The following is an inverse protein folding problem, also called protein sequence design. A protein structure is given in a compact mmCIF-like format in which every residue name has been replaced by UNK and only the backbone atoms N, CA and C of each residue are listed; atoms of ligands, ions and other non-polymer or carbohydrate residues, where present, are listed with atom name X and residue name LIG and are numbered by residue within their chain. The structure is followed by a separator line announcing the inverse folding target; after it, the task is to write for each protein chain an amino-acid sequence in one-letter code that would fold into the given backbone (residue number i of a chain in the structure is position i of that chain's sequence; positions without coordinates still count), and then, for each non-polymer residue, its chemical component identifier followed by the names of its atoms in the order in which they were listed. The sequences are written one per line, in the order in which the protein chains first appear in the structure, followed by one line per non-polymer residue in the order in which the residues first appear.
data_IF_981323773088
#
_entry.id   IF_981323773088
#
_cell.length_a   1.000
_cell.length_b   1.000
_cell.length_c   1.000
_cell.angle_alpha   90.00
_cell.angle_beta   90.00
_cell.angle_gamma   90.00
#
_symmetry.space_group_name_H-M   'P 1'
#
loop_
_entity.id
_entity.type
_entity.pdbx_description
1 polymer ?
#
# COMPACT_ATOMS: atom_id res chain seq x y z
N UNK A 1 -15.59 -41.55 41.94
CA UNK A 1 -15.43 -40.94 40.55
C UNK A 1 -15.59 -39.26 40.36
N UNK A 2 -15.30 -38.39 41.27
CA UNK A 2 -15.38 -36.77 41.23
C UNK A 2 -13.70 -36.32 41.50
N UNK A 3 -13.24 -37.01 41.20
CA UNK A 3 -11.70 -36.51 41.15
C UNK A 3 -11.17 -36.43 39.66
N UNK A 4 -11.26 -36.70 38.90
CA UNK A 4 -10.95 -37.17 37.58
C UNK A 4 -11.49 -36.22 36.93
N UNK A 5 -12.65 -35.73 36.95
CA UNK A 5 -13.38 -34.88 35.95
C UNK A 5 -12.18 -33.42 35.98
N UNK A 6 -12.07 -33.32 36.85
CA UNK A 6 -11.80 -31.75 36.83
C UNK A 6 -10.37 -32.02 36.53
N UNK A 7 -9.72 -32.65 36.01
CA UNK A 7 -8.27 -32.65 35.37
C UNK A 7 -8.35 -32.68 33.58
N UNK A 8 -9.62 -33.37 33.29
CA UNK A 8 -9.66 -32.92 31.55
C UNK A 8 -10.63 -31.85 31.30
N UNK A 9 -10.38 -31.02 31.83
CA UNK A 9 -11.58 -29.38 31.78
C UNK A 9 -10.14 -28.61 31.70
N UNK A 10 -9.20 -28.74 32.77
CA UNK A 10 -7.88 -27.99 33.18
C UNK A 10 -7.10 -28.28 31.38
N UNK A 11 -7.18 -29.33 31.37
CA UNK A 11 -5.88 -29.40 30.25
C UNK A 11 -6.92 -28.95 28.49
N UNK A 12 -8.41 -28.75 28.57
CA UNK A 12 -9.01 -28.06 27.49
C UNK A 12 -8.68 -26.72 27.50
N UNK A 13 -8.43 -25.83 28.04
CA UNK A 13 -8.27 -24.40 28.50
C UNK A 13 -6.44 -23.58 27.76
N UNK A 14 -5.68 -24.92 27.94
CA UNK A 14 -4.23 -24.22 27.96
C UNK A 14 -3.95 -24.61 26.18
N UNK A 15 -4.88 -25.77 25.47
CA UNK A 15 -3.93 -25.65 24.02
C UNK A 15 -5.09 -24.48 22.98
N UNK A 16 -5.98 -23.64 23.91
CA UNK A 16 -6.75 -22.79 22.97
C UNK A 16 -5.86 -21.53 22.57
N UNK A 17 -4.58 -21.18 23.39
CA UNK A 17 -3.90 -19.70 23.70
C UNK A 17 -2.90 -20.21 22.43
N UNK A 18 -2.68 -21.44 22.08
CA UNK A 18 -1.58 -21.94 20.84
C UNK A 18 -2.03 -21.55 19.23
N UNK A 19 -3.39 -21.50 19.10
CA UNK A 19 -3.61 -21.73 17.77
C UNK A 19 -3.82 -20.59 17.41
N UNK A 20 -3.84 -19.19 17.87
CA UNK A 20 -3.90 -18.09 17.21
C UNK A 20 -2.48 -17.02 16.70
N UNK A 21 -1.21 -17.88 17.38
CA UNK A 21 -0.15 -17.11 16.96
C UNK A 21 -0.06 -17.87 15.86
N UNK A 22 0.01 -19.40 15.37
CA UNK A 22 0.34 -19.89 13.86
C UNK A 22 -0.38 -19.24 12.82
N UNK A 23 -1.65 -18.73 12.86
CA UNK A 23 -2.24 -18.12 11.95
C UNK A 23 -1.69 -16.97 11.29
N UNK A 24 -1.21 -15.90 12.35
CA UNK A 24 -0.51 -14.90 12.35
C UNK A 24 1.06 -15.54 11.74
N UNK A 25 1.60 -16.75 11.95
CA UNK A 25 2.99 -16.55 11.68
C UNK A 25 2.97 -17.56 10.16
N UNK A 26 1.68 -18.47 10.12
CA UNK A 26 1.60 -18.68 8.48
C UNK A 26 1.00 -17.66 7.52
N UNK A 27 0.32 -16.25 8.35
CA UNK A 27 0.31 -15.36 7.61
C UNK A 27 1.54 -14.12 7.13
N UNK A 28 2.88 -14.70 7.76
CA UNK A 28 4.28 -14.51 7.32
C UNK A 28 4.04 -14.64 5.74
N UNK A 29 3.53 -14.07 5.10
CA UNK A 29 4.23 -13.17 4.20
C UNK A 29 3.42 -12.33 2.94
N UNK A 30 3.99 -10.74 2.87
CA UNK A 30 2.81 -10.25 1.67
C UNK A 30 2.63 -11.01 0.08
N UNK A 31 3.38 -12.45 -0.05
CA UNK A 31 3.30 -12.98 -1.44
C UNK A 31 1.97 -13.41 -1.44
N UNK A 32 0.52 -13.22 -1.26
CA UNK A 32 -0.44 -13.74 -1.12
C UNK A 32 -1.72 -13.03 -1.28
N UNK A 33 -1.48 -11.40 -0.61
CA UNK A 33 -2.71 -10.61 -1.26
C UNK A 33 -2.81 -10.40 -2.43
N UNK A 34 -3.50 -11.19 -3.53
CA UNK A 34 -3.84 -10.59 -4.47
C UNK A 34 -4.85 -10.00 -4.83
N UNK A 35 -5.92 -8.75 -3.62
CA UNK A 35 -6.34 -8.13 -4.00
C UNK A 35 -6.12 -6.14 -4.28
N UNK A 36 -7.13 -5.50 -4.55
CA UNK A 36 -7.13 -4.36 -4.48
C UNK A 36 -6.58 -3.82 -3.97
N UNK A 37 -5.38 -3.07 -3.23
CA UNK A 37 -4.78 -1.80 -2.52
C UNK A 37 -6.01 -0.67 -2.59
N UNK A 38 -6.18 -0.04 -1.59
CA UNK A 38 -7.40 1.60 -1.83
C UNK A 38 -6.11 2.13 -1.48
N UNK A 39 -6.09 2.91 -2.31
CA UNK A 39 -5.60 4.61 -2.06
C UNK A 39 -6.00 5.92 -1.88
N UNK A 40 -5.56 6.78 -1.40
CA UNK A 40 -6.18 7.97 -1.53
C UNK A 40 -6.78 8.45 -2.89
N UNK A 41 -8.49 8.72 -2.90
CA UNK A 41 -8.82 8.94 -4.15
C UNK A 41 -7.96 9.84 -4.92
N UNK A 42 -7.60 9.68 -6.30
CA UNK A 42 -6.95 10.85 -7.07
C UNK A 42 -7.42 11.41 -8.15
N UNK A 43 -7.55 12.00 -9.17
CA UNK A 43 -8.14 12.60 -10.26
C UNK A 43 -7.63 11.49 -11.19
N UNK A 44 -8.52 11.10 -12.14
CA UNK A 44 -8.28 10.09 -13.51
C UNK A 44 -8.38 11.24 -14.76
N UNK A 45 -7.69 11.56 -15.49
CA UNK A 45 -7.51 12.00 -16.90
C UNK A 45 -7.01 10.95 -18.42
N UNK A 46 -8.02 10.84 -18.79
CA UNK A 46 -7.59 10.09 -19.97
C UNK A 46 -8.50 10.34 -21.33
N UNK A 47 -8.05 9.63 -22.65
CA UNK A 47 -9.28 9.54 -23.58
C UNK A 47 -10.17 8.42 -23.41
N UNK A 48 -11.07 8.07 -23.48
CA UNK A 48 -11.68 6.81 -23.42
C UNK A 48 -12.58 6.27 -24.44
N UNK A 49 -12.14 5.14 -25.25
CA UNK A 49 -12.64 4.94 -26.31
C UNK A 49 -14.20 4.09 -25.69
N UNK A 50 -15.41 4.71 -27.13
CA UNK A 50 -16.77 4.63 -26.36
C UNK A 50 -17.75 4.34 -27.65
N UNK A 51 -18.16 3.48 -27.24
CA UNK A 51 -19.04 3.14 -29.26
C UNK A 51 -20.66 3.43 -28.45
N UNK A 52 -21.51 4.11 -30.16
CA UNK A 52 -22.69 4.69 -30.11
C UNK A 52 -22.73 4.61 -31.14
N UNK A 53 -24.24 3.59 -31.19
CA UNK A 53 -25.04 3.72 -32.96
C UNK A 53 -23.83 2.87 -33.66
N UNK A 54 -23.38 1.60 -32.81
CA UNK A 54 -22.51 0.85 -34.07
C UNK A 54 -20.83 1.82 -34.26
N UNK A 55 -20.75 2.97 -33.95
CA UNK A 55 -19.74 3.42 -34.78
C UNK A 55 -18.55 3.87 -33.08
N UNK A 56 -17.46 3.60 -33.75
CA UNK A 56 -16.49 3.95 -31.69
C UNK A 56 -15.73 5.51 -31.96
N UNK A 57 -15.63 6.25 -30.76
CA UNK A 57 -15.55 7.37 -30.87
C UNK A 57 -14.33 7.80 -29.37
N UNK A 58 -13.65 8.65 -30.00
CA UNK A 58 -12.71 8.48 -28.06
C UNK A 58 -13.15 10.46 -28.10
N UNK A 59 -13.14 10.21 -26.77
CA UNK A 59 -13.73 11.62 -25.52
C UNK A 59 -12.76 11.49 -24.30
N UNK A 60 -12.32 12.88 -23.97
CA UNK A 60 -11.54 12.52 -22.62
C UNK A 60 -12.51 13.52 -21.85
N UNK A 61 -12.61 12.23 -20.89
CA UNK A 61 -13.12 11.82 -19.84
C UNK A 61 -13.91 12.86 -18.97
N UNK A 62 -13.24 14.06 -19.02
CA UNK A 62 -13.85 15.10 -18.29
C UNK A 62 -15.12 15.39 -18.93
N UNK A 63 -15.02 15.76 -19.97
CA UNK A 63 -16.17 15.84 -21.40
C UNK A 63 -17.30 14.95 -21.11
N UNK A 64 -17.33 14.14 -20.62
CA UNK A 64 -18.41 12.89 -20.82
C UNK A 64 -19.58 13.43 -20.07
N UNK A 65 -20.86 12.74 -20.48
CA UNK A 65 -21.59 13.07 -20.12
C UNK A 65 -21.98 11.87 -18.66
N UNK A 66 -22.73 11.79 -18.04
CA UNK A 66 -22.98 10.66 -16.88
C UNK A 66 -23.46 9.04 -17.65
N UNK A 67 -24.42 9.31 -18.75
CA UNK A 67 -24.75 7.91 -19.57
C UNK A 67 -22.89 7.19 -20.00
N UNK A 68 -22.37 8.55 -21.04
CA UNK A 68 -21.13 7.67 -21.16
C UNK A 68 -20.04 7.60 -20.00
N UNK A 69 -19.90 7.69 -19.05
CA UNK A 69 -19.48 7.73 -17.68
C UNK A 69 -19.53 6.58 -17.35
N UNK A 70 -20.72 5.91 -17.14
CA UNK A 70 -21.80 4.80 -16.85
C UNK A 70 -21.20 3.43 -17.57
N UNK A 71 -21.53 3.82 -18.77
CA UNK A 71 -20.73 2.62 -19.72
C UNK A 71 -18.96 2.52 -19.87
N UNK A 72 -18.38 3.62 -19.68
CA UNK A 72 -17.36 2.99 -19.04
C UNK A 72 -16.88 2.78 -17.81
N UNK A 73 -17.78 3.03 -16.73
CA UNK A 73 -17.56 2.44 -15.73
C UNK A 73 -18.72 1.06 -15.41
N UNK A 74 -18.09 0.08 -16.34
CA UNK A 74 -19.36 -1.11 -16.61
C UNK A 74 -19.34 -2.03 -14.89
N UNK A 75 -18.08 -2.15 -14.56
CA UNK A 75 -17.96 -2.86 -12.92
C UNK A 75 -18.79 -2.27 -11.82
N UNK A 76 -19.25 -2.68 -11.12
CA UNK A 76 -19.39 -2.98 -9.77
C UNK A 76 -18.92 -3.71 -8.42
N UNK A 77 -18.63 -3.15 -7.26
CA UNK A 77 -18.06 -3.90 -6.24
C UNK A 77 -18.57 -3.29 -4.95
N UNK A 78 -18.44 -4.07 -4.05
CA UNK A 78 -18.13 -3.96 -2.50
C UNK A 78 -16.98 -5.03 -1.92
N UNK A 79 -15.89 -4.04 -1.48
CA UNK A 79 -14.87 -4.57 -1.38
C UNK A 79 -14.49 -4.00 0.42
N UNK A 80 -13.78 -5.01 1.07
CA UNK A 80 -13.31 -4.52 2.62
C UNK A 80 -12.00 -4.71 2.54
N UNK A 81 -11.25 -3.89 3.20
CA UNK A 81 -9.42 -4.26 2.74
C UNK A 81 -9.05 -3.85 3.83
N UNK A 82 -8.52 -4.70 5.08
CA UNK A 82 -8.07 -4.54 6.53
C UNK A 82 -6.49 -4.18 6.54
N UNK A 83 -5.75 -3.41 6.55
CA UNK A 83 -4.57 -2.88 6.75
C UNK A 83 -4.01 -2.51 8.29
N UNK A 84 -3.03 -3.54 8.73
CA UNK A 84 -2.61 -3.38 10.06
C UNK A 84 -1.09 -2.73 10.17
N UNK A 85 -1.57 -1.13 10.77
CA UNK A 85 -0.60 -0.33 10.98
C UNK A 85 0.63 -0.78 12.18
N UNK A 86 1.88 -0.88 11.08
CA UNK A 86 3.33 -1.37 12.00
C UNK A 86 3.50 0.16 13.19
N UNK A 87 4.93 -0.91 13.52
CA UNK A 87 5.36 0.48 14.52
C UNK A 87 5.99 1.48 14.10
N UNK A 88 6.23 1.04 12.55
CA UNK A 88 7.06 2.32 11.90
C UNK A 88 5.67 2.96 10.91
N UNK A 89 4.44 3.14 11.30
CA UNK A 89 3.35 3.69 10.79
C UNK A 89 3.31 3.15 9.26
N UNK A 90 3.75 2.29 8.71
CA UNK A 90 3.30 1.44 7.59
C UNK A 90 2.08 0.61 7.84
N UNK A 91 1.58 0.75 6.31
CA UNK A 91 -0.18 -0.25 6.54
C UNK A 91 0.75 -1.72 5.57
N UNK A 92 0.45 -2.48 6.42
CA UNK A 92 0.43 -4.11 6.15
C UNK A 92 -0.94 -4.68 5.80
N UNK A 93 -1.41 -4.85 4.52
CA UNK A 93 -2.54 -5.49 3.97
C UNK A 93 -2.53 -6.96 4.24
N UNK A 94 -3.74 -7.17 5.44
CA UNK A 94 -3.89 -8.77 5.77
C UNK A 94 -5.15 -9.37 5.15
N UNK A 95 -5.21 -10.75 4.79
CA UNK A 95 -6.37 -11.52 4.38
C UNK A 95 -6.75 -12.05 5.59
N UNK A 96 -6.60 -11.85 6.62
CA UNK A 96 -7.52 -12.16 7.95
C UNK A 96 -8.20 -10.77 8.57
N UNK A 97 -9.66 -11.32 9.05
CA UNK A 97 -10.22 -10.19 9.59
C UNK A 97 -10.50 -10.17 10.83
N UNK A 98 -9.54 -10.97 11.53
CA UNK A 98 -9.88 -10.83 13.66
C UNK A 98 -8.46 -9.93 13.64
N UNK A 99 -8.95 -9.77 14.66
CA UNK A 99 -8.00 -8.57 15.52
C UNK A 99 -6.85 -9.21 16.57
N UNK A 100 -5.81 -8.47 16.85
CA UNK A 100 -4.65 -9.18 17.65
C UNK A 100 -4.88 -7.88 18.72
N UNK A 101 -4.40 -8.14 19.53
CA UNK A 101 -4.28 -7.65 20.87
C UNK A 101 -3.29 -6.31 20.55
N UNK A 102 -4.05 -4.93 21.20
CA UNK A 102 -2.88 -3.79 21.02
C UNK A 102 -2.20 -3.54 19.83
N UNK A 103 -3.51 -3.77 18.85
CA UNK A 103 -2.83 -3.41 17.24
C UNK A 103 -3.57 -2.47 16.85
N UNK A 104 -3.09 -1.72 16.63
CA UNK A 104 -3.95 -0.82 15.18
C UNK A 104 -4.27 -1.32 13.55
N UNK A 105 -5.71 -0.93 13.25
CA UNK A 105 -5.96 -1.11 11.82
C UNK A 105 -6.41 0.27 11.13
N UNK A 106 -6.32 0.16 9.77
CA UNK A 106 -7.13 0.80 8.98
C UNK A 106 -8.22 -0.08 8.26
N UNK A 107 -9.13 0.01 8.17
CA UNK A 107 -10.27 -0.95 7.65
C UNK A 107 -10.79 0.21 6.91
N UNK A 108 -10.99 -0.57 5.55
CA UNK A 108 -11.71 0.66 4.32
C UNK A 108 -12.60 -0.41 3.66
N UNK A 109 -13.85 0.20 3.80
CA UNK A 109 -15.20 -0.71 2.91
C UNK A 109 -15.49 0.54 1.82
N UNK A 110 -15.26 -0.13 0.60
CA UNK A 110 -15.72 0.31 -0.53
C UNK A 110 -16.99 0.04 -1.00
N UNK A 111 -17.32 0.98 -1.31
CA UNK A 111 -18.29 0.47 -2.95
C UNK A 111 -18.02 1.68 -4.03
N UNK A 112 -17.85 0.97 -5.23
CA UNK A 112 -17.05 1.49 -6.15
C UNK A 112 -18.11 0.67 -7.14
N UNK A 113 -18.52 1.86 -8.22
CA UNK A 113 -19.19 1.40 -9.59
C UNK A 113 -17.20 1.91 -10.76
N UNK A 114 -17.04 1.47 -11.10
CA UNK A 114 -15.70 1.12 -11.71
C UNK A 114 -15.13 0.63 -13.51
N UNK A 115 -13.93 1.09 -13.53
CA UNK A 115 -13.10 0.62 -14.78
C UNK A 115 -12.16 -0.74 -14.11
N UNK A 116 -11.48 -1.38 -14.94
CA UNK A 116 -10.30 -1.80 -14.21
C UNK A 116 -9.25 -1.56 -15.41
N UNK A 117 -8.68 -0.84 -15.59
CA UNK A 117 -7.13 -0.60 -15.96
C UNK A 117 -5.97 -1.15 -16.11
N UNK A 118 -5.36 -1.66 -17.28
CA UNK A 118 -3.94 -2.03 -16.92
C UNK A 118 -3.46 -0.93 -16.64
N UNK A 119 -2.26 -0.87 -15.92
CA UNK A 119 -0.77 -0.19 -16.07
C UNK A 119 0.22 -0.69 -16.66
N UNK A 120 0.63 0.05 -17.93
CA UNK A 120 1.98 -0.19 -18.14
C UNK A 120 2.93 0.93 -17.94
N UNK A 121 4.16 0.73 -18.24
CA UNK A 121 5.01 1.79 -18.00
C UNK A 121 5.30 2.51 -19.24
N UNK A 122 6.38 3.64 -19.41
CA UNK A 122 6.81 4.20 -20.93
C UNK A 122 7.62 3.10 -21.97
N UNK A 123 7.68 2.37 -20.99
CA UNK A 123 8.64 0.93 -22.41
C UNK A 123 7.44 0.09 -22.32
N UNK A 124 6.39 0.29 -22.34
CA UNK A 124 5.35 -0.84 -22.39
C UNK A 124 5.21 -2.17 -21.93
N UNK A 125 6.47 -1.90 -20.42
CA UNK A 125 5.85 -3.15 -19.71
C UNK A 125 5.21 -3.16 -18.68
N UNK A 126 3.76 -3.87 -18.32
CA UNK A 126 2.56 -4.21 -18.00
C UNK A 126 3.42 -3.99 -16.12
N UNK A 127 2.80 -3.27 -15.51
CA UNK A 127 3.02 -3.03 -13.93
C UNK A 127 1.66 -3.52 -12.87
N UNK A 128 0.26 -3.53 -13.66
CA UNK A 128 -0.59 -3.84 -12.06
C UNK A 128 -1.78 -3.68 -13.20
N UNK A 129 -2.54 -2.92 -12.26
CA UNK A 129 -4.11 -2.67 -12.69
C UNK A 129 -4.07 -1.82 -11.98
N UNK A 130 -5.23 -0.78 -12.05
CA UNK A 130 -5.76 0.24 -11.44
C UNK A 130 -7.57 0.27 -11.45
N UNK A 131 -8.20 0.58 -10.63
CA UNK A 131 -9.40 0.91 -10.29
C UNK A 131 -9.74 2.29 -10.53
N UNK A 132 -10.32 2.64 -11.54
CA UNK A 132 -10.94 4.01 -11.88
C UNK A 132 -12.42 3.65 -11.79
N UNK A 133 -13.05 4.75 -10.81
CA UNK A 133 -14.45 5.21 -11.27
C UNK A 133 -14.33 5.76 -9.57
N UNK A 134 -15.74 5.93 -9.48
CA UNK A 134 -16.83 6.67 -8.61
C UNK A 134 -17.45 5.90 -7.40
N UNK A 135 -17.57 5.98 -6.48
CA UNK A 135 -18.39 5.15 -4.89
C UNK A 135 -18.30 6.23 -3.84
N UNK A 136 -18.36 5.60 -2.52
CA UNK A 136 -18.47 5.42 -1.36
C UNK A 136 -17.22 4.86 -0.90
N UNK A 137 -16.33 5.22 0.43
CA UNK A 137 -15.55 4.93 1.24
C UNK A 137 -15.60 5.23 2.47
N UNK A 138 -15.80 3.80 2.96
CA UNK A 138 -16.24 3.96 4.71
C UNK A 138 -14.60 3.80 5.23
N UNK A 139 -13.85 4.40 6.08
CA UNK A 139 -12.62 4.24 6.81
C UNK A 139 -12.77 4.32 8.29
N UNK A 140 -12.52 3.29 8.74
CA UNK A 140 -12.15 2.63 10.32
C UNK A 140 -10.80 2.44 10.47
N UNK A 141 -9.89 3.99 11.68
CA UNK A 141 -9.02 3.89 11.89
C UNK A 141 -9.56 3.19 13.32
N UNK A 142 -8.71 2.20 13.81
CA UNK A 142 -9.21 1.52 15.17
C UNK A 142 -8.10 1.21 15.93
N UNK A 143 -7.99 0.73 17.15
CA UNK A 143 -7.03 -0.07 17.70
C UNK A 143 -7.60 -0.72 18.69
N UNK A 144 -7.41 -2.39 18.42
CA UNK A 144 -8.51 -3.41 19.22
C UNK A 144 -7.14 -3.57 20.72
N UNK A 145 -8.13 -3.42 21.96
CA UNK A 145 -7.19 -3.85 23.32
C UNK A 145 -7.35 -5.52 23.26
N UNK A 146 -7.95 -5.86 22.66
CA UNK A 146 -8.16 -7.30 22.41
C UNK A 146 -8.38 -7.93 21.42
N UNK A 147 -7.60 -9.23 21.35
CA UNK A 147 -7.50 -10.15 20.12
C UNK A 147 -9.16 -10.65 19.60
N UNK A 148 -9.50 -11.28 18.41
CA UNK A 148 -10.41 -12.08 18.46
C UNK A 148 -11.82 -11.75 17.83
N UNK A 149 -11.34 -10.25 17.49
CA UNK A 149 -12.19 -8.96 17.45
C UNK A 149 -12.62 -9.52 15.98
N UNK A 150 -13.94 -9.08 15.28
CA UNK A 150 -14.07 -9.39 13.79
C UNK A 150 -13.97 -7.95 13.52
N UNK A 151 -13.48 -7.71 12.55
CA UNK A 151 -12.52 -6.08 12.55
C UNK A 151 -13.15 -5.95 10.68
N UNK A 152 -13.78 -7.35 10.16
CA UNK A 152 -13.68 -7.19 8.96
C UNK A 152 -15.19 -6.62 8.09
N UNK A 153 -16.21 -6.65 9.57
CA UNK A 153 -17.59 -6.69 9.94
C UNK A 153 -17.74 -5.13 11.07
N UNK A 154 -18.65 -3.92 10.09
CA UNK A 154 -18.83 -2.75 11.28
C UNK A 154 -19.78 -3.62 12.35
N UNK A 155 -20.90 -4.42 12.70
CA UNK A 155 -21.56 -4.59 13.24
C UNK A 155 -20.64 -4.95 15.00
N UNK A 156 -19.43 -6.14 14.27
CA UNK A 156 -18.83 -6.34 14.95
C UNK A 156 -18.00 -5.28 15.71
N UNK A 157 -17.45 -4.31 14.93
CA UNK A 157 -16.54 -3.21 15.49
C UNK A 157 -18.04 -2.08 16.44
N UNK A 158 -18.79 -2.38 15.84
CA UNK A 158 -19.98 -1.03 16.67
C UNK A 158 -19.79 -2.05 17.92
N UNK A 159 -20.05 -3.21 18.13
CA UNK A 159 -20.22 -4.28 19.59
C UNK A 159 -19.10 -3.97 20.26
N UNK A 160 -17.84 -4.24 19.13
CA UNK A 160 -16.48 -4.19 20.06
C UNK A 160 -16.01 -2.90 20.61
N UNK A 161 -16.59 -1.77 20.13
CA UNK A 161 -16.78 -0.43 20.37
C UNK A 161 -17.47 -0.19 21.96
N UNK A 162 -18.57 -0.58 21.63
CA UNK A 162 -19.48 -0.58 23.15
C UNK A 162 -18.85 -0.85 24.47
N UNK A 163 -18.38 -2.19 23.85
CA UNK A 163 -17.50 -3.14 25.06
C UNK A 163 -16.08 -2.44 25.34
N UNK A 164 -15.65 -1.35 24.72
CA UNK A 164 -14.57 -0.67 25.30
C UNK A 164 -13.33 -1.80 24.46
N UNK A 165 -13.41 -2.57 24.09
CA UNK A 165 -12.68 -3.43 23.28
C UNK A 165 -12.51 -3.08 22.10
N UNK A 166 -12.67 -2.26 21.48
CA UNK A 166 -11.95 -1.22 20.35
C UNK A 166 -12.23 0.27 20.87
N UNK A 167 -11.16 0.96 20.25
CA UNK A 167 -11.03 2.62 19.80
C UNK A 167 -10.99 2.63 18.67
N UNK A 168 -11.34 4.28 18.06
CA UNK A 168 -11.15 4.60 17.23
C UNK A 168 -11.84 5.61 16.60
N UNK A 169 -11.26 6.39 14.88
CA UNK A 169 -12.78 7.04 14.82
C UNK A 169 -12.99 6.31 13.36
N UNK A 170 -14.44 7.13 12.69
CA UNK A 170 -14.92 6.41 11.40
C UNK A 170 -14.92 7.92 10.67
N UNK A 171 -14.78 7.40 8.98
CA UNK A 171 -14.87 8.65 8.51
C UNK A 171 -15.40 7.86 7.20
N UNK A 172 -16.33 8.81 6.39
CA UNK A 172 -16.88 8.22 5.14
C UNK A 172 -16.17 9.59 4.21
N UNK A 173 -16.16 9.11 2.98
CA UNK A 173 -15.81 10.03 1.76
C UNK A 173 -16.70 9.31 0.78
N UNK A 174 -17.29 10.57 -0.10
CA UNK A 174 -17.69 10.23 -1.28
C UNK A 174 -16.63 10.67 -2.56
N UNK A 175 -16.39 9.95 -2.91
CA UNK A 175 -15.52 9.86 -4.24
C UNK A 175 -16.29 9.65 -6.04
N UNK A 176 -15.22 11.08 -6.32
CA UNK A 176 -15.98 11.16 -7.60
C UNK A 176 -17.50 11.54 -7.94
N UNK A 177 -18.38 11.64 -6.51
CA UNK A 177 -19.61 11.89 -6.98
C UNK A 177 -19.99 13.57 -6.51
N UNK A 178 -20.19 14.58 -7.13
CA UNK A 178 -21.07 15.68 -7.28
C UNK A 178 -22.66 16.03 -7.28
N UNK A 179 -22.89 16.25 -6.12
CA UNK A 179 -24.88 15.83 -5.81
C UNK A 179 -24.99 17.33 -4.43
N UNK A 180 -25.68 18.11 -5.00
CA UNK A 180 -26.48 18.98 -3.98
C UNK A 180 -26.72 17.68 -3.29
N UNK A 181 -27.60 16.89 -2.76
CA UNK A 181 -28.91 16.10 -2.55
C UNK A 181 -27.37 14.79 -1.87
N UNK A 182 -26.26 14.36 -2.57
CA UNK A 182 -25.42 13.86 -1.58
C UNK A 182 -24.66 14.71 -0.83
N UNK A 183 -24.43 16.02 -0.67
CA UNK A 183 -23.78 16.75 0.18
C UNK A 183 -24.74 16.77 1.49
N UNK A 184 -25.97 17.13 1.89
CA UNK A 184 -26.62 16.71 2.72
C UNK A 184 -26.56 15.55 3.49
N UNK A 185 -26.61 14.71 2.82
CA UNK A 185 -26.37 13.00 3.41
C UNK A 185 -25.19 12.80 4.05
N UNK A 186 -24.01 13.65 3.73
CA UNK A 186 -22.63 13.31 4.20
C UNK A 186 -22.96 13.27 5.95
N UNK A 187 -22.64 12.35 6.44
CA UNK A 187 -22.20 12.78 8.49
C UNK A 187 -21.54 13.19 8.96
N UNK A 188 -21.33 13.92 9.79
CA UNK A 188 -20.08 14.42 10.36
C UNK A 188 -19.25 13.34 11.18
N UNK A 189 -17.51 13.41 10.96
CA UNK A 189 -17.02 12.71 12.08
C UNK A 189 -17.53 12.38 13.12
N UNK A 190 -17.23 10.92 13.78
CA UNK A 190 -17.81 10.47 15.11
C UNK A 190 -17.24 9.15 15.50
N UNK A 191 -17.41 9.42 17.06
CA UNK A 191 -17.18 8.31 17.65
C UNK A 191 -17.60 6.64 16.74
N UNK A 192 -16.76 5.86 16.95
CA UNK A 192 -17.05 4.65 16.69
C UNK A 192 -18.09 3.88 17.56
N UNK A 193 -19.40 3.40 17.44
CA UNK A 193 -20.57 3.33 18.00
C UNK A 193 -21.82 2.31 17.26
N UNK A 194 -22.39 1.60 17.96
CA UNK A 194 -23.51 1.47 16.87
C UNK A 194 -24.66 1.84 16.30
N UNK A 195 -24.69 3.12 16.95
CA UNK A 195 -26.29 4.36 16.17
C UNK A 195 -25.05 4.76 14.84
N UNK A 196 -23.48 5.60 15.16
CA UNK A 196 -22.72 6.10 14.29
C UNK A 196 -22.87 4.79 13.07
N UNK A 197 -22.44 3.70 13.22
CA UNK A 197 -22.43 2.89 12.05
C UNK A 197 -23.81 2.98 11.26
N UNK A 198 -25.20 2.61 12.34
CA UNK A 198 -26.36 2.64 11.52
C UNK A 198 -26.83 3.75 10.82
N UNK A 199 -26.49 5.04 11.53
CA UNK A 199 -26.18 6.29 10.59
C UNK A 199 -25.96 6.17 9.05
N UNK A 200 -24.07 5.99 9.19
CA UNK A 200 -23.10 5.74 8.42
C UNK A 200 -24.00 4.72 7.01
N UNK A 201 -24.22 3.60 7.76
CA UNK A 201 -24.84 2.72 6.66
C UNK A 201 -26.19 2.96 6.14
N UNK A 202 -27.04 4.05 6.41
CA UNK A 202 -28.25 4.42 5.99
C UNK A 202 -28.07 5.52 5.12
N UNK A 203 -27.11 6.59 5.95
CA UNK A 203 -26.60 7.69 4.07
C UNK A 203 -26.02 6.88 3.58
N UNK A 204 -25.19 6.30 3.21
CA UNK A 204 -24.20 5.27 2.42
C UNK A 204 -25.67 4.86 1.47
N UNK A 205 -26.27 4.24 1.96
CA UNK A 205 -27.23 3.70 1.07
C UNK A 205 -28.01 4.72 0.64
N UNK A 206 -28.69 5.60 0.99
CA UNK A 206 -29.04 6.71 -0.04
C UNK A 206 -28.21 7.68 -0.76
N UNK A 207 -27.42 7.36 -0.49
CA UNK A 207 -26.08 8.28 -1.59
C UNK A 207 -25.86 7.19 -2.63
N UNK A 208 -25.75 6.09 -2.20
CA UNK A 208 -25.98 5.24 -3.49
C UNK A 208 -27.11 5.00 -4.62
N UNK A 209 -28.51 5.10 -3.92
CA UNK A 209 -29.44 5.31 -4.95
C UNK A 209 -29.22 6.88 -5.45
N UNK A 210 -28.91 7.83 -5.15
CA UNK A 210 -28.87 9.28 -5.85
C UNK A 210 -27.70 9.11 -7.38
N UNK A 211 -26.46 7.98 -6.99
CA UNK A 211 -25.53 8.04 -8.51
C UNK A 211 -26.15 8.23 -9.46
N UNK A 212 -27.37 7.75 -9.87
CA UNK A 212 -28.06 7.61 -11.10
C UNK A 212 -28.97 8.43 -11.75
N UNK A 213 -28.99 9.90 -10.36
CA UNK A 213 -29.94 10.63 -10.50
C UNK A 213 -29.76 11.60 -11.40
N UNK A 214 -30.01 12.68 -12.64
CA UNK A 214 -29.92 13.03 -13.52
C UNK A 214 -28.87 14.35 -13.43
N UNK A 215 -29.42 15.01 -11.72
CA UNK A 215 -28.73 16.02 -11.50
C UNK A 215 -27.37 15.94 -10.72
N UNK A 216 -26.78 14.12 -11.08
CA UNK A 216 -25.93 14.17 -9.63
C UNK A 216 -24.35 13.41 -11.27
N UNK A 217 -23.70 14.52 -11.06
CA UNK A 217 -22.23 14.93 -11.81
C UNK A 217 -21.35 13.83 -11.60
N UNK A 218 -20.77 13.00 -12.24
CA UNK A 218 -19.52 12.20 -12.00
C UNK A 218 -18.52 12.52 -12.32
N UNK A 219 -17.43 12.39 -11.90
CA UNK A 219 -15.83 12.18 -11.57
C UNK A 219 -14.78 11.09 -11.80
N UNK A 220 -14.89 10.41 -12.21
CA UNK A 220 -14.05 9.29 -11.90
C UNK A 220 -12.69 9.62 -11.59
N UNK A 221 -12.11 8.73 -10.18
CA UNK A 221 -11.11 8.75 -9.68
C UNK A 221 -10.20 7.54 -9.92
N UNK A 222 -8.93 6.64 -9.78
CA UNK A 222 -8.25 5.82 -8.73
C UNK A 222 -8.63 5.38 -7.50
N UNK A 223 -9.03 4.68 -7.33
CA UNK A 223 -9.40 4.49 -6.08
C UNK A 223 -8.67 3.37 -5.52
N UNK A 224 -8.38 2.20 -6.20
CA UNK A 224 -7.41 0.99 -5.85
C UNK A 224 -6.54 1.22 -6.90
N UNK A 225 -5.29 0.22 -7.01
CA UNK A 225 -4.28 -0.34 -7.23
C UNK A 225 -4.29 -1.80 -7.07
N UNK A 226 -3.32 -2.60 -7.88
CA UNK A 226 -3.21 -3.94 -7.36
C UNK A 226 -1.88 -4.57 -8.55
N UNK A 227 -0.29 -4.25 -7.75
CA UNK A 227 0.58 -4.22 -8.74
C UNK A 227 0.61 -5.85 -9.10
N UNK A 228 1.52 -5.86 -10.16
CA UNK A 228 2.28 -7.21 -10.99
C UNK A 228 3.13 -7.53 -10.49
N UNK A 229 3.46 -8.78 -9.47
CA UNK A 229 4.82 -8.37 -8.83
C UNK A 229 5.58 -9.68 -10.03
N UNK A 230 4.69 -9.99 -11.17
CA UNK A 230 5.75 -10.98 -12.15
C UNK A 230 5.86 -9.80 -13.18
N UNK A 231 5.90 -9.09 -13.45
CA UNK A 231 6.12 -8.15 -15.01
C UNK A 231 7.63 -8.07 -15.32
N UNK A 232 8.83 -8.82 -14.26
CA UNK A 232 9.58 -8.74 -14.55
C UNK A 232 10.44 -9.68 -15.63
N UNK A 233 9.19 -11.04 -15.51
CA UNK A 233 9.69 -11.97 -16.07
C UNK A 233 9.14 -12.44 -17.67
N UNK A 234 8.14 -11.55 -17.63
CA UNK A 234 7.43 -11.08 -19.17
C UNK A 234 8.21 -10.18 -20.08
N UNK A 235 9.04 -11.08 -20.83
CA UNK A 235 9.12 -10.24 -21.94
C UNK A 235 8.50 -8.86 -22.66
N UNK A 236 8.91 -7.87 -23.26
CA UNK A 236 7.61 -6.98 -23.39
C UNK A 236 6.99 -7.51 -24.52
N UNK A 237 5.70 -7.68 -25.19
CA UNK A 237 4.81 -8.40 -25.83
C UNK A 237 5.58 -7.41 -27.10
N UNK A 238 6.22 -8.02 -28.45
CA UNK A 238 6.80 -7.43 -29.46
C UNK A 238 5.50 -6.75 -30.06
N UNK A 239 5.75 -4.96 -30.20
CA UNK A 239 4.52 -4.34 -30.77
C UNK A 239 4.82 -5.28 -32.16
N UNK A 240 3.03 -5.54 -32.77
CA UNK A 240 3.04 -6.17 -34.22
C UNK A 240 3.00 -4.93 -35.15
N UNK A 241 4.14 -5.26 -35.92
CA UNK A 241 4.66 -3.91 -36.68
C UNK A 241 3.60 -4.00 -37.68
N UNK A 242 3.20 -2.36 -37.97
CA UNK A 242 2.24 -2.11 -38.81
C UNK A 242 2.81 -2.99 -39.87
N UNK A 243 1.25 -3.49 -40.21
CA UNK A 243 1.49 -5.00 -41.74
C UNK A 243 1.32 -3.45 -43.14
N UNK A 244 2.68 -3.36 -43.61
CA UNK A 244 2.70 -2.89 -44.60
C UNK A 244 1.58 -3.39 -45.73
N UNK A 245 0.91 -2.68 -46.51
CA UNK A 245 0.32 -3.35 -47.18
C UNK A 245 1.08 -3.56 -48.88
N UNK A 246 2.06 -4.48 -49.14
CA UNK A 246 2.69 -5.07 -50.01
C UNK A 246 3.24 -6.04 -50.16
N UNK A 247 2.40 -7.29 -50.22
CA UNK A 247 3.41 -8.85 -50.13
C UNK A 247 1.84 -9.80 -50.52
N UNK A 248 1.69 -10.25 -51.67
CA UNK A 248 0.40 -11.18 -51.64
C UNK A 248 1.01 -12.81 -50.63
N UNK A 249 -0.05 -13.67 -51.20
CA UNK A 249 0.03 -14.22 -50.26
C UNK A 249 1.17 -15.64 -50.59
N UNK A 250 2.15 -15.50 -49.27
CA UNK A 250 2.89 -16.97 -49.37
C UNK A 250 2.10 -17.97 -48.62
N UNK A 251 2.71 -19.16 -49.16
CA UNK A 251 1.92 -20.25 -48.84
C UNK A 251 2.22 -21.15 -47.80
N UNK A 252 1.51 -21.46 -46.57
CA UNK A 252 2.12 -22.53 -45.34
C UNK A 252 2.98 -23.21 -46.03
N UNK A 253 4.08 -24.25 -45.36
CA UNK A 253 4.42 -25.27 -45.70
C UNK A 253 4.24 -26.25 -44.25
N UNK A 254 3.61 -26.92 -44.66
CA UNK A 254 3.31 -28.31 -43.45
C UNK A 254 4.60 -29.38 -43.17
N UNK A 255 4.45 -29.29 -42.10
CA UNK A 255 5.23 -31.16 -41.23
C UNK A 255 6.72 -30.89 -41.67
N UNK A 256 7.63 -30.94 -40.65
CA UNK A 256 8.56 -32.04 -40.24
C UNK A 256 10.21 -31.77 -41.04
N UNK A 257 10.89 -30.60 -39.43
CA UNK A 257 12.37 -31.22 -39.54
C UNK A 257 12.80 -31.13 -38.63
N UNK A 258 13.18 -31.78 -37.35
CA UNK A 258 14.26 -31.72 -36.19
C UNK A 258 15.62 -31.82 -36.50
N UNK A 259 16.07 -30.34 -35.70
CA UNK A 259 17.52 -30.83 -35.80
C UNK A 259 18.16 -30.24 -34.51
N UNK A 260 17.94 -30.37 -33.63
CA UNK A 260 18.97 -29.39 -31.87
C UNK A 260 20.39 -29.18 -32.63
N UNK A 261 21.05 -28.11 -33.02
CA UNK A 261 22.34 -27.73 -32.02
C UNK A 261 21.87 -26.11 -32.01
N UNK A 262 22.34 -25.47 -30.76
CA UNK A 262 23.48 -24.54 -30.38
C UNK A 262 23.47 -24.00 -28.93
N UNK A 263 24.32 -23.89 -28.36
CA UNK A 263 24.69 -24.36 -27.16
C UNK A 263 24.47 -22.70 -26.72
N UNK A 264 24.21 -22.47 -25.30
CA UNK A 264 23.49 -20.62 -24.47
C UNK A 264 24.63 -20.60 -24.34
N UNK A 265 24.79 -19.12 -24.83
CA UNK A 265 25.72 -18.18 -24.07
C UNK A 265 25.45 -17.56 -22.64
N UNK A 266 26.58 -18.23 -21.79
CA UNK A 266 26.18 -17.62 -20.91
C UNK A 266 26.41 -15.83 -20.39
N UNK A 267 25.40 -15.45 -20.26
CA UNK A 267 25.42 -14.02 -19.25
C UNK A 267 25.62 -14.45 -17.81
N UNK A 268 25.88 -14.03 -17.24
CA UNK A 268 26.28 -14.09 -15.89
C UNK A 268 24.66 -13.45 -15.57
N UNK A 269 24.10 -14.70 -14.63
CA UNK A 269 23.38 -14.00 -13.64
C UNK A 269 23.47 -13.36 -12.41
N UNK A 270 23.02 -12.06 -12.33
CA UNK A 270 22.76 -11.29 -11.23
C UNK A 270 22.72 -12.15 -9.70
N UNK A 271 23.40 -11.90 -8.67
CA UNK A 271 22.98 -12.48 -7.63
C UNK A 271 21.55 -12.36 -6.84
N UNK A 272 21.54 -13.89 -6.11
CA UNK A 272 19.65 -13.09 -5.46
C UNK A 272 19.41 -12.56 -4.33
N UNK A 273 20.33 -11.45 -4.03
CA UNK A 273 20.25 -10.55 -2.94
C UNK A 273 19.74 -9.15 -3.36
N UNK A 274 19.58 -8.78 -4.93
CA UNK A 274 18.86 -7.28 -4.77
C UNK A 274 17.57 -6.55 -5.36
N UNK A 275 16.60 -8.03 -5.18
CA UNK A 275 14.96 -7.84 -5.82
C UNK A 275 14.17 -7.60 -4.79
N UNK A 276 14.23 -5.55 -3.73
CA UNK A 276 13.40 -5.59 -2.96
C UNK A 276 12.08 -5.36 -3.44
N UNK A 277 11.25 -5.48 -3.28
CA UNK A 277 10.02 -5.44 -3.56
C UNK A 277 9.52 -3.64 -3.62
N UNK A 278 9.94 -2.78 -4.66
CA UNK A 278 9.49 -1.60 -4.78
C UNK A 278 8.28 -1.12 -5.49
N UNK A 279 7.52 -2.57 -6.02
CA UNK A 279 6.96 -2.70 -7.37
C UNK A 279 5.09 -1.28 -6.59
N UNK A 280 4.98 -1.62 -5.43
CA UNK A 280 4.02 -0.40 -5.24
C UNK A 280 4.18 0.51 -4.92
N UNK A 281 5.15 1.14 -5.28
CA UNK A 281 6.28 2.65 -5.32
C UNK A 281 6.00 3.09 -6.45
N UNK A 282 6.28 2.09 -7.95
CA UNK A 282 6.17 3.24 -9.08
C UNK A 282 4.64 3.16 -9.54
N UNK A 283 3.61 2.57 -8.74
CA UNK A 283 2.09 2.59 -9.28
C UNK A 283 1.82 4.17 -8.76
N UNK A 284 2.11 3.95 -7.39
CA UNK A 284 1.74 5.03 -6.78
C UNK A 284 2.40 6.46 -7.43
N UNK A 285 3.61 6.28 -7.64
CA UNK A 285 4.21 7.59 -8.54
C UNK A 285 3.54 7.71 -9.79
N UNK A 286 3.01 7.63 -10.18
CA UNK A 286 2.02 7.54 -11.94
C UNK A 286 0.88 7.86 -11.59
N UNK A 287 0.29 7.42 -10.25
CA UNK A 287 -1.17 7.44 -10.39
C UNK A 287 -1.33 8.85 -9.70
N UNK A 288 -0.59 10.02 -8.97
CA UNK A 288 -0.82 11.19 -8.43
C UNK A 288 -1.23 12.07 -7.24
N UNK A 289 -0.29 11.48 -6.43
CA UNK A 289 -0.01 12.20 -5.01
C UNK A 289 0.98 13.06 -5.87
N UNK A 290 1.04 14.08 -5.27
CA UNK A 290 1.62 15.42 -5.66
C UNK A 290 3.14 14.43 -5.22
N UNK A 291 3.93 14.58 -5.99
CA UNK A 291 5.14 14.26 -6.48
C UNK A 291 6.44 14.60 -5.86
N UNK A 292 5.96 15.56 -5.12
CA UNK A 292 6.70 16.63 -3.61
C UNK A 292 6.86 15.32 -2.59
N UNK A 293 5.67 15.74 -1.39
CA UNK A 293 5.95 15.34 -0.49
C UNK A 293 5.95 13.72 -0.04
N UNK A 294 5.84 12.58 -0.50
CA UNK A 294 5.46 11.32 -0.55
C UNK A 294 6.41 11.05 -0.64
N UNK A 295 6.97 11.04 -2.27
CA UNK A 295 8.36 10.91 -2.77
C UNK A 295 9.33 11.40 -2.23
N UNK A 296 9.31 12.39 -1.37
CA UNK A 296 10.69 13.37 -0.56
C UNK A 296 10.50 12.68 0.66
N UNK A 297 9.31 12.38 1.51
CA UNK A 297 9.60 11.52 2.59
C UNK A 297 9.81 10.30 2.49
N UNK A 298 9.61 9.76 0.87
CA UNK A 298 10.03 8.38 1.04
C UNK A 298 11.51 8.57 0.58
N UNK A 299 12.19 9.25 0.15
CA UNK A 299 13.44 9.69 -0.49
C UNK A 299 14.57 9.92 0.89
N UNK A 300 13.79 10.86 1.62
CA UNK A 300 14.55 10.89 2.96
C UNK A 300 14.49 9.44 4.03
N UNK A 301 13.33 9.08 4.18
CA UNK A 301 13.91 7.45 4.55
C UNK A 301 14.29 6.40 3.88
N UNK A 302 14.95 6.78 2.35
CA UNK A 302 15.70 5.69 2.06
C UNK A 302 17.34 6.46 2.30
N UNK A 303 17.32 7.60 2.11
CA UNK A 303 18.48 8.11 2.35
C UNK A 303 19.06 8.33 4.15
N UNK A 304 18.29 7.93 4.88
CA UNK A 304 18.26 8.33 6.29
C UNK A 304 18.80 6.52 6.61
N UNK A 305 18.51 5.58 6.11
CA UNK A 305 18.69 3.97 5.60
C UNK A 305 20.51 4.10 5.62
N UNK A 306 20.14 4.33 4.12
CA UNK A 306 22.18 4.41 4.03
C UNK A 306 22.73 5.07 4.36
N UNK A 307 22.56 6.06 5.16
CA UNK A 307 23.09 7.03 5.93
C UNK A 307 23.57 6.38 7.15
N UNK A 308 22.64 5.26 7.58
CA UNK A 308 22.92 4.34 8.79
C UNK A 308 23.97 3.93 8.48
N UNK A 309 23.49 2.63 7.22
CA UNK A 309 24.03 2.00 6.60
C UNK A 309 26.20 2.57 6.59
N UNK A 310 26.00 3.61 6.24
CA UNK A 310 27.78 4.60 6.18
C UNK A 310 27.75 4.72 7.27
N UNK A 311 27.39 4.78 8.60
CA UNK A 311 27.46 5.06 10.09
C UNK A 311 28.04 4.16 10.60
N UNK A 312 27.24 2.61 10.29
CA UNK A 312 28.29 1.05 10.77
C UNK A 312 29.12 0.76 9.77
N UNK A 313 29.65 1.48 8.53
CA UNK A 313 30.74 0.85 7.67
C UNK A 313 31.74 2.00 8.02
N UNK A 314 31.58 3.04 9.19
CA UNK A 314 32.17 4.15 9.68
C UNK A 314 32.87 5.22 8.69
N UNK A 315 31.79 5.31 7.49
CA UNK A 315 32.62 6.21 6.40
C UNK A 315 31.91 7.50 6.69
N UNK A 316 32.89 8.44 7.68
CA UNK A 316 31.84 9.80 7.83
C UNK A 316 31.35 10.20 7.15
N UNK A 317 32.26 10.83 5.87
CA UNK A 317 32.14 11.69 5.01
C UNK A 317 30.93 11.26 4.06
N UNK A 318 30.75 9.97 3.90
CA UNK A 318 29.16 9.36 2.88
C UNK A 318 27.93 9.56 3.45
N UNK A 319 28.17 9.51 4.70
CA UNK A 319 27.25 9.65 5.81
C UNK A 319 26.64 11.26 6.08
N UNK A 320 27.54 12.20 6.37
CA UNK A 320 27.39 13.46 6.32
C UNK A 320 26.51 14.14 5.14
N UNK A 321 27.13 13.77 3.66
CA UNK A 321 26.45 13.79 2.44
C UNK A 321 25.15 13.38 2.33
N UNK A 322 24.87 12.02 2.55
CA UNK A 322 23.62 11.35 2.67
C UNK A 322 22.39 12.00 3.67
N UNK A 323 23.05 12.28 4.76
CA UNK A 323 22.28 13.14 5.91
C UNK A 323 21.83 14.25 5.62
N UNK A 324 22.71 14.91 4.77
CA UNK A 324 22.16 16.36 3.93
C UNK A 324 21.23 15.90 2.83
N UNK A 325 21.59 15.22 1.95
CA UNK A 325 20.99 14.72 1.41
C UNK A 325 19.08 14.48 1.95
N UNK A 326 18.85 13.29 2.72
CA UNK A 326 18.15 13.30 3.19
C UNK A 326 16.90 14.47 3.67
N UNK A 327 17.86 15.34 4.58
CA UNK A 327 17.46 16.73 5.01
C UNK A 327 16.92 17.90 3.84
N UNK A 328 17.76 18.18 2.38
CA UNK A 328 17.52 18.58 1.39
C UNK A 328 16.00 17.92 0.78
N UNK A 329 15.48 16.66 1.06
CA UNK A 329 14.65 16.07 0.67
C UNK A 329 13.55 15.90 1.08
N UNK A 330 13.85 16.01 2.56
CA UNK A 330 12.46 16.26 3.78
C UNK A 330 12.78 17.44 4.76
N UNK A 331 13.12 18.73 5.07
CA UNK A 331 13.23 19.14 6.43
C UNK A 331 12.72 18.56 7.63
N UNK A 332 13.58 18.52 8.30
CA UNK A 332 12.88 17.82 9.84
C UNK A 332 13.08 16.39 9.99
N UNK A 333 13.28 15.63 8.92
CA UNK A 333 12.95 14.10 8.97
C UNK A 333 13.88 13.37 10.42
N UNK A 334 13.17 12.76 10.86
CA UNK A 334 13.71 11.66 11.83
C UNK A 334 14.75 12.17 13.24
N UNK A 335 15.28 13.49 12.86
CA UNK A 335 15.78 14.37 13.87
C UNK A 335 17.45 13.75 13.03
N UNK A 336 17.43 13.72 11.45
CA UNK A 336 18.55 13.72 10.49
C UNK A 336 19.40 15.24 10.85
N UNK A 337 19.21 15.97 10.68
CA UNK A 337 19.29 17.71 11.02
C UNK A 337 20.63 17.77 12.29
N UNK A 338 19.48 16.86 13.61
CA UNK A 338 20.49 16.81 14.82
C UNK A 338 21.49 15.78 14.83
N UNK A 339 21.34 14.75 13.87
CA UNK A 339 22.58 13.70 14.04
C UNK A 339 23.60 13.86 12.71
N UNK A 340 23.24 14.43 11.89
CA UNK A 340 24.15 15.13 11.02
C UNK A 340 25.16 16.33 11.96
N UNK A 341 24.36 17.47 12.47
CA UNK A 341 24.68 18.34 13.02
C UNK A 341 25.99 17.87 14.18
N UNK A 342 25.42 16.72 14.97
CA UNK A 342 26.39 15.78 15.69
C UNK A 342 27.90 15.61 15.16
N UNK A 343 27.59 14.78 14.07
CA UNK A 343 28.83 13.79 13.47
C UNK A 343 29.24 15.30 12.61
N UNK A 344 28.83 16.28 12.26
CA UNK A 344 29.83 17.47 11.08
C UNK A 344 30.68 17.51 12.43
N UNK A 345 30.40 17.97 14.07
CA UNK A 345 31.31 18.62 15.01
C UNK A 345 32.42 17.33 15.47
N UNK A 346 32.06 16.11 15.20
CA UNK A 346 32.94 15.36 15.52
C UNK A 346 33.34 14.64 14.25
N UNK A 347 33.60 15.68 12.58
CA UNK A 347 33.98 14.73 11.71
C UNK A 347 35.48 14.18 11.82
N UNK A 348 36.34 15.70 11.63
CA UNK A 348 37.59 14.95 11.92
C UNK A 348 38.57 13.89 12.78
N UNK A 349 37.63 14.06 13.77
CA UNK A 349 37.98 12.34 15.14
C UNK A 349 37.86 11.27 14.34
N UNK A 350 35.88 11.52 13.37
CA UNK A 350 35.45 10.27 12.87
C UNK A 350 36.26 9.87 11.83
N UNK A 351 36.97 10.41 10.82
CA UNK A 351 37.37 10.09 9.72
C UNK A 351 38.46 9.01 10.35
N UNK A 352 39.00 8.78 11.39
CA UNK A 352 39.71 7.75 11.57
C UNK A 352 38.83 6.15 11.97
N UNK A 353 38.28 5.12 11.35
CA UNK A 353 37.41 4.31 11.22
C UNK A 353 37.67 3.42 12.62
N UNK A 354 38.91 3.79 13.47
CA UNK A 354 39.44 2.83 14.24
C UNK A 354 38.89 3.82 15.37
N UNK A 355 38.69 5.24 15.01
CA UNK A 355 38.40 5.91 16.29
C UNK A 355 37.79 5.47 17.85
N UNK A 356 38.20 5.65 18.94
CA UNK A 356 37.15 5.19 19.97
C UNK A 356 36.49 6.25 19.96
N UNK A 357 35.63 7.01 19.54
CA UNK A 357 34.60 8.12 19.14
C UNK A 357 33.85 7.99 18.72
N UNK A 358 33.63 6.60 17.81
CA UNK A 358 32.69 5.97 17.13
C UNK A 358 31.50 5.81 18.19
N UNK A 359 32.23 5.01 19.50
CA UNK A 359 31.23 4.17 20.25
C UNK A 359 30.54 4.96 21.17
N UNK A 360 31.52 6.38 21.13
CA UNK A 360 30.25 7.62 22.31
C UNK A 360 29.40 8.18 20.92
N UNK A 361 29.71 7.84 19.85
CA UNK A 361 28.41 8.65 19.03
C UNK A 361 27.56 7.63 19.07
N UNK A 362 27.73 6.60 19.07
CA UNK A 362 26.45 5.66 19.13
C UNK A 362 26.02 5.72 20.09
N UNK A 363 26.40 5.79 21.30
CA UNK A 363 25.86 6.17 22.91
C UNK A 363 25.13 7.43 22.91
N UNK A 364 25.15 7.82 22.47
CA UNK A 364 24.81 9.63 22.28
C UNK A 364 23.74 9.75 21.38
N UNK A 365 23.59 8.88 20.00
CA UNK A 365 22.59 8.49 19.26
C UNK A 365 21.15 8.07 20.16
N UNK A 366 21.78 7.04 20.58
CA UNK A 366 20.83 5.87 21.42
C UNK A 366 19.90 6.82 22.45
N UNK A 367 21.22 7.66 22.92
CA UNK A 367 19.89 8.32 24.47
C UNK A 367 19.37 9.42 24.19
N UNK A 368 20.06 10.21 23.28
CA UNK A 368 18.99 11.67 22.76
C UNK A 368 18.46 11.67 21.31
N UNK A 369 18.23 10.68 20.35
CA UNK A 369 16.84 10.11 19.46
C UNK A 369 16.31 9.31 19.64
N UNK A 370 16.29 8.19 20.39
CA UNK A 370 15.67 6.82 20.64
C UNK A 370 14.51 6.56 20.09
N UNK A 371 13.22 7.60 20.19
CA UNK A 371 11.94 7.61 19.50
C UNK A 371 11.61 8.02 18.20
N UNK A 372 12.69 8.12 17.29
CA UNK A 372 12.36 8.66 16.09
C UNK A 372 13.70 7.26 14.72
N UNK A 373 14.07 6.43 15.68
CA UNK A 373 14.96 5.67 14.91
C UNK A 373 13.81 4.04 14.73
N UNK A 374 14.19 3.53 13.76
CA UNK A 374 13.67 2.09 13.56
C UNK A 374 14.36 1.15 14.83
N UNK A 375 13.61 0.10 15.08
CA UNK A 375 14.10 -0.81 16.26
C UNK A 375 14.87 -1.68 15.35
N UNK A 376 15.18 -1.54 14.24
CA UNK A 376 15.98 -2.13 13.51
C UNK A 376 17.55 -1.48 13.49
N UNK A 377 17.39 0.05 13.76
CA UNK A 377 18.47 0.82 13.65
C UNK A 377 18.98 0.46 15.51
N UNK A 378 18.10 0.76 16.07
CA UNK A 378 18.36 0.95 17.83
C UNK A 378 19.02 -0.20 18.15
N UNK A 379 18.35 -1.95 17.59
CA UNK A 379 19.21 -2.96 17.72
C UNK A 379 20.96 -3.18 17.47
N UNK A 380 20.94 -2.65 16.11
CA UNK A 380 22.48 -2.50 15.46
C UNK A 380 23.29 -1.60 16.15
N UNK A 381 22.72 -0.43 16.76
CA UNK A 381 23.56 0.75 17.20
C UNK A 381 23.62 -0.34 18.73
N UNK A 382 22.70 -0.64 19.46
CA UNK A 382 23.08 -1.38 20.90
C UNK A 382 24.33 -2.40 20.59
N UNK A 383 24.31 -3.47 19.66
CA UNK A 383 25.37 -4.38 19.35
C UNK A 383 26.55 -3.66 18.94
N UNK A 384 26.82 -2.59 18.32
CA UNK A 384 28.28 -1.78 17.93
C UNK A 384 28.82 -1.00 19.19
N UNK A 385 27.82 -0.91 20.13
CA UNK A 385 28.16 -0.60 21.80
C UNK A 385 28.76 -1.95 22.47
N UNK A 386 27.95 -3.01 22.48
CA UNK A 386 28.64 -3.83 23.29
C UNK A 386 29.91 -4.91 22.70
N UNK A 387 30.46 -4.66 21.73
CA UNK A 387 31.84 -4.65 20.63
C UNK A 387 32.71 -3.50 21.03
#
# INVERSE_FOLDING_TARGET
MTRFIIVFALICFISACRSHENLLTDAKTYSNFRGFIPIDPIEYNDEILLARDGDLYTKDIKLMNSDEIFQFLNNETVLVSIGQVNSEGGISYLPVTVSTKNSSYKVTMDYMKFATLAEVRTDGSFIGFRRVGVGLRLITLLTANESGINIGDLSSIGLAAKQGTIKGTMMIEVVGIKSREVTTLLPLPSEINQTTIQNAMQALATIKSKIYDEETELFPQVMAIKPDSTSRKRRPIAQIPDSNPETGPERFPTDGDSLLTNPPTTIPNPRPEDIRDDYGNDILLQIGGSKSTVSKYQKAKNLERTAFEYLFDREIDQVIETLNAAEIAYPGFHSVYDINRLLKAERETLRDKNSPKWKEVYERILKDYPWKLSDEIIERLENEIDL
#
